data_IF_036634265923
#
_entry.id   IF_036634265923
#
_cell.length_a   1.000
_cell.length_b   1.000
_cell.length_c   1.000
_cell.angle_alpha   90.00
_cell.angle_beta   90.00
_cell.angle_gamma   90.00
#
_symmetry.space_group_name_H-M   'P 1'
#
loop_
_entity.id
_entity.type
_entity.pdbx_description
1 polymer ?
#
# COMPACT_ATOMS: atom_id res chain seq x y z
N UNK A 1 12.45 6.43 23.60
CA UNK A 1 11.96 6.25 24.86
C UNK A 1 11.63 7.85 25.60
N UNK A 2 10.65 8.22 25.74
CA UNK A 2 10.35 9.81 25.25
C UNK A 2 9.64 9.95 27.19
N UNK A 3 10.92 9.79 28.00
CA UNK A 3 10.97 9.51 29.11
C UNK A 3 10.08 11.29 29.90
N UNK A 4 10.27 12.30 29.41
CA UNK A 4 9.83 13.20 29.19
C UNK A 4 8.17 13.64 29.42
N UNK A 5 7.60 12.04 28.79
CA UNK A 5 6.29 12.64 28.79
C UNK A 5 5.39 12.05 30.26
N UNK A 6 6.41 11.23 30.74
CA UNK A 6 5.72 11.18 32.06
C UNK A 6 6.75 11.91 33.39
N UNK A 7 7.54 12.60 33.21
CA UNK A 7 8.71 13.25 34.41
C UNK A 7 8.35 14.72 33.74
N UNK A 8 7.19 15.29 33.39
CA UNK A 8 6.73 16.85 33.12
C UNK A 8 6.74 17.51 34.52
N UNK A 9 8.24 17.96 35.04
CA UNK A 9 8.15 18.93 36.06
C UNK A 9 8.20 20.63 35.65
N UNK A 10 7.04 20.68 36.32
CA UNK A 10 7.49 22.71 36.58
C UNK A 10 7.62 22.58 37.87
N UNK A 11 8.80 23.51 37.67
CA UNK A 11 9.69 24.15 38.82
C UNK A 11 9.04 25.35 39.02
N UNK A 12 8.47 25.26 40.33
CA UNK A 12 7.80 26.72 40.76
C UNK A 12 8.80 27.20 41.75
N UNK A 13 9.31 28.65 40.61
CA UNK A 13 10.67 29.09 41.15
C UNK A 13 10.79 30.20 42.42
N UNK A 14 9.18 30.63 42.76
CA UNK A 14 9.13 31.16 44.36
C UNK A 14 9.23 30.08 45.26
N UNK A 15 8.72 28.98 45.42
CA UNK A 15 8.40 27.69 46.58
C UNK A 15 9.87 26.94 46.36
N UNK A 16 10.38 26.89 45.26
CA UNK A 16 11.44 25.54 44.97
C UNK A 16 10.85 24.25 45.20
N UNK A 17 9.20 24.42 44.94
CA UNK A 17 8.83 23.07 44.27
C UNK A 17 8.67 22.62 43.19
N UNK A 18 8.55 21.65 42.86
CA UNK A 18 8.33 20.89 41.61
C UNK A 18 6.78 20.28 41.65
N UNK A 19 5.53 20.91 40.52
CA UNK A 19 5.02 20.61 40.31
C UNK A 19 4.29 19.84 39.39
N UNK A 20 3.49 19.10 39.80
CA UNK A 20 3.33 17.91 38.33
C UNK A 20 1.54 17.55 38.09
N UNK A 21 1.30 17.44 37.04
CA UNK A 21 0.01 17.19 36.11
C UNK A 21 -0.50 15.74 37.13
N UNK A 22 -2.13 15.51 36.57
CA UNK A 22 -2.66 14.42 37.20
C UNK A 22 -2.09 13.29 36.09
N UNK A 23 -1.51 13.12 35.01
CA UNK A 23 -0.55 11.86 34.49
C UNK A 23 0.58 11.94 34.93
N UNK A 24 1.15 12.67 35.31
CA UNK A 24 2.89 12.68 36.16
C UNK A 24 2.55 12.16 37.40
N UNK A 25 1.55 12.40 38.24
CA UNK A 25 0.81 11.82 40.03
C UNK A 25 0.97 10.25 39.51
N UNK A 26 -0.11 10.00 38.70
CA UNK A 26 -0.52 8.51 38.32
C UNK A 26 0.46 8.00 38.40
N UNK A 27 1.59 7.78 37.52
CA UNK A 27 2.89 7.40 37.02
C UNK A 27 3.95 7.42 38.54
N UNK A 28 3.85 8.42 39.38
CA UNK A 28 4.74 8.50 40.24
C UNK A 28 3.91 7.44 41.62
N UNK A 29 2.64 7.30 42.23
CA UNK A 29 2.42 7.10 43.26
C UNK A 29 2.21 5.31 42.77
N UNK A 30 2.20 5.24 41.77
CA UNK A 30 2.37 3.70 41.10
C UNK A 30 3.40 3.33 41.37
N UNK A 31 4.86 4.22 41.09
CA UNK A 31 6.12 3.48 40.84
C UNK A 31 6.75 3.57 41.97
N UNK A 32 6.60 5.01 42.70
CA UNK A 32 7.26 5.22 44.03
C UNK A 32 6.35 5.23 45.12
N UNK A 33 7.06 5.23 46.47
CA UNK A 33 6.23 5.36 47.70
C UNK A 33 6.11 6.90 47.53
N UNK A 34 5.17 7.95 47.20
CA UNK A 34 5.59 9.25 48.04
C UNK A 34 4.25 10.08 48.58
N UNK A 35 5.08 9.61 50.00
CA UNK A 35 4.23 9.66 51.30
C UNK A 35 4.30 11.84 51.46
N UNK A 36 4.84 11.98 50.45
CA UNK A 36 5.98 13.23 50.19
C UNK A 36 5.18 14.88 49.44
N UNK A 37 4.00 14.37 49.18
CA UNK A 37 3.28 15.04 48.54
C UNK A 37 2.52 16.39 48.94
N UNK A 38 2.01 17.26 49.22
CA UNK A 38 1.35 18.39 49.31
C UNK A 38 0.84 18.77 48.04
N UNK A 39 -1.10 18.46 48.65
CA UNK A 39 -2.14 19.14 47.96
C UNK A 39 -2.21 20.62 48.28
N UNK A 40 -2.38 21.39 47.25
CA UNK A 40 -2.11 23.24 47.94
C UNK A 40 -2.98 22.88 46.73
N UNK A 41 -4.34 23.57 46.76
CA UNK A 41 -5.16 24.20 45.57
C UNK A 41 -5.17 23.33 44.43
N UNK A 42 -5.19 21.74 44.33
CA UNK A 42 -5.63 20.82 44.10
C UNK A 42 -4.09 20.62 42.92
N UNK A 43 -3.03 21.42 43.42
CA UNK A 43 -1.83 20.91 42.50
C UNK A 43 -0.95 20.36 43.63
N UNK A 44 -0.81 19.54 43.09
CA UNK A 44 0.53 18.36 43.67
C UNK A 44 1.73 18.73 43.49
N UNK A 45 2.52 18.69 44.60
CA UNK A 45 3.88 19.23 44.37
C UNK A 45 4.82 18.42 45.53
N UNK A 46 6.05 18.50 45.20
CA UNK A 46 7.14 17.75 46.00
C UNK A 46 8.67 18.67 46.23
N UNK A 47 8.98 18.91 47.54
CA UNK A 47 10.22 19.61 47.54
C UNK A 47 11.05 19.18 46.49
N UNK A 48 11.56 20.05 45.78
CA UNK A 48 13.15 19.70 44.92
C UNK A 48 14.42 19.12 44.98
N UNK A 49 14.60 19.02 46.14
CA UNK A 49 15.73 18.69 46.97
C UNK A 49 15.15 16.74 47.31
N UNK A 50 14.28 16.84 47.42
CA UNK A 50 13.64 15.27 47.74
C UNK A 50 13.38 14.79 46.35
N UNK A 51 12.58 15.63 45.15
CA UNK A 51 12.46 14.94 44.12
C UNK A 51 13.86 14.69 43.35
N UNK A 52 15.39 15.63 43.41
CA UNK A 52 16.43 15.52 42.93
C UNK A 52 17.25 14.02 43.80
N UNK A 53 16.75 13.87 44.64
CA UNK A 53 16.90 12.40 45.26
C UNK A 53 16.76 11.06 44.67
N UNK A 54 15.38 11.41 44.27
CA UNK A 54 14.26 10.01 44.12
C UNK A 54 14.42 10.12 42.54
N UNK A 55 14.80 10.96 41.55
CA UNK A 55 15.13 11.03 40.29
C UNK A 55 16.31 10.80 40.09
N UNK A 56 17.65 10.87 41.04
CA UNK A 56 19.02 10.30 40.42
C UNK A 56 18.80 8.74 40.73
N UNK A 57 18.44 8.15 41.93
CA UNK A 57 18.50 6.84 42.39
C UNK A 57 17.42 6.24 41.52
N UNK A 58 16.50 6.74 41.15
CA UNK A 58 15.67 5.83 40.06
C UNK A 58 16.55 6.07 38.48
N UNK A 59 17.31 6.83 37.80
CA UNK A 59 18.16 7.22 37.06
C UNK A 59 19.57 5.76 37.11
N UNK A 60 19.73 6.21 38.07
CA UNK A 60 20.92 5.30 38.27
C UNK A 60 20.26 3.91 38.11
N UNK A 61 19.56 3.30 38.35
CA UNK A 61 18.35 1.67 38.52
C UNK A 61 18.32 1.79 36.43
N UNK A 62 17.87 2.55 36.14
CA UNK A 62 17.37 3.11 34.81
C UNK A 62 18.60 2.90 33.72
N UNK A 63 19.89 4.08 34.20
CA UNK A 63 21.31 3.32 33.75
C UNK A 63 21.87 2.14 33.54
N UNK A 64 21.48 1.71 35.07
CA UNK A 64 22.12 0.08 35.01
C UNK A 64 21.61 -1.17 33.86
N UNK A 65 20.00 -0.81 34.20
CA UNK A 65 19.16 -1.93 33.12
C UNK A 65 19.65 -1.85 31.57
N UNK A 66 19.57 -0.27 31.25
CA UNK A 66 19.49 0.01 29.80
C UNK A 66 21.57 -0.69 29.39
N UNK A 67 22.35 -0.27 30.21
CA UNK A 67 23.70 -0.91 30.23
C UNK A 67 23.58 -2.67 29.84
N UNK A 68 23.00 -3.02 30.81
CA UNK A 68 22.71 -4.21 30.90
C UNK A 68 22.04 -5.29 29.58
N UNK A 69 20.65 -4.60 29.36
CA UNK A 69 20.20 -4.82 28.17
C UNK A 69 20.35 -4.29 27.35
N UNK A 70 21.39 -3.48 26.63
CA UNK A 70 21.46 -2.48 25.56
C UNK A 70 21.05 -2.96 24.27
N UNK A 71 22.24 -3.95 23.66
CA UNK A 71 21.06 -4.91 22.78
C UNK A 71 19.70 -5.43 22.55
N UNK A 72 19.42 -5.71 23.65
CA UNK A 72 17.88 -6.14 23.69
C UNK A 72 16.73 -4.68 23.31
N UNK A 73 17.31 -3.80 24.19
CA UNK A 73 16.43 -3.10 23.78
C UNK A 73 17.09 -2.09 22.51
N UNK A 74 17.97 -1.89 22.00
CA UNK A 74 18.23 -1.29 20.65
C UNK A 74 17.27 -1.86 19.93
N UNK A 75 17.15 -3.44 19.90
CA UNK A 75 16.41 -4.08 18.29
C UNK A 75 14.96 -3.58 19.35
N UNK A 76 14.22 -3.75 20.41
CA UNK A 76 12.91 -3.46 20.06
C UNK A 76 12.66 -2.08 20.06
N UNK A 77 13.68 -0.88 20.31
CA UNK A 77 13.49 0.75 19.84
C UNK A 77 13.72 0.41 18.45
N UNK A 78 14.59 -0.24 17.25
CA UNK A 78 14.36 -0.03 15.81
C UNK A 78 13.35 -0.90 15.40
N UNK A 79 12.83 -2.31 15.96
CA UNK A 79 11.34 -2.20 15.42
C UNK A 79 10.78 -1.65 15.81
N UNK A 80 10.53 -0.90 16.96
CA UNK A 80 8.84 -0.07 16.72
C UNK A 80 9.36 1.12 16.09
N UNK A 81 10.23 1.72 15.79
CA UNK A 81 10.64 3.03 15.00
C UNK A 81 10.78 2.23 13.37
N UNK A 82 11.08 1.93 13.27
CA UNK A 82 10.85 0.65 11.95
C UNK A 82 9.19 0.73 11.27
N UNK A 83 8.27 0.19 12.30
CA UNK A 83 6.89 0.02 12.06
C UNK A 83 6.43 1.45 12.28
N UNK A 84 6.75 2.63 12.88
CA UNK A 84 6.06 3.42 12.84
C UNK A 84 6.17 4.58 11.46
N UNK A 85 7.30 3.84 11.13
CA UNK A 85 8.10 5.01 9.89
C UNK A 85 7.73 4.16 8.73
N UNK A 86 7.39 2.74 8.41
CA UNK A 86 6.59 2.09 7.81
C UNK A 86 5.25 2.56 8.00
N UNK A 87 4.54 2.58 8.73
CA UNK A 87 2.94 3.20 9.14
C UNK A 87 2.53 4.37 8.69
N UNK A 88 3.86 5.77 8.51
CA UNK A 88 3.38 6.87 8.29
C UNK A 88 3.77 7.03 6.80
N UNK A 89 5.15 6.34 6.14
CA UNK A 89 5.27 6.90 4.45
C UNK A 89 5.30 5.66 3.98
N UNK A 90 4.88 4.47 4.60
CA UNK A 90 4.89 3.90 3.22
C UNK A 90 3.15 2.97 3.32
N UNK A 91 3.12 3.37 1.88
CA UNK A 91 1.41 2.52 1.80
C UNK A 91 2.02 1.68 0.61
N UNK A 92 1.15 0.32 1.68
CA UNK A 92 1.29 -1.29 1.01
C UNK A 92 2.30 -1.76 1.36
N UNK A 93 2.70 -3.16 0.92
CA UNK A 93 3.58 -3.62 0.97
C UNK A 93 5.00 -3.65 0.74
N UNK A 94 6.20 -4.49 1.13
CA UNK A 94 7.47 -4.41 0.79
C UNK A 94 8.06 -4.62 -0.41
N UNK A 95 6.72 -5.89 -1.30
CA UNK A 95 7.02 -6.06 -2.38
C UNK A 95 6.33 -4.58 -3.58
N UNK A 96 5.42 -3.55 -2.64
CA UNK A 96 4.83 -2.80 -3.50
C UNK A 96 5.89 -1.52 -3.39
N UNK A 97 6.64 -1.27 -2.46
CA UNK A 97 7.95 -0.64 -2.45
C UNK A 97 9.17 -0.78 -3.32
N UNK A 98 9.63 -2.04 -3.29
CA UNK A 98 10.32 -2.68 -4.62
C UNK A 98 9.72 -2.70 -5.59
N UNK A 99 8.75 -2.50 -6.17
CA UNK A 99 8.24 -2.02 -7.32
C UNK A 99 8.50 -1.06 -7.60
N UNK A 100 8.37 -0.43 -6.59
CA UNK A 100 8.05 1.30 -6.83
C UNK A 100 9.25 1.85 -6.93
N UNK A 101 10.27 1.64 -5.92
CA UNK A 101 11.36 2.06 -5.92
C UNK A 101 12.49 1.23 -6.90
N UNK A 102 12.77 0.47 -7.41
CA UNK A 102 13.73 -0.37 -8.28
C UNK A 102 12.92 -1.36 -9.43
N UNK A 103 11.22 -1.20 -9.60
CA UNK A 103 11.02 -1.42 -10.68
C UNK A 103 10.55 -3.00 -10.94
N UNK A 104 11.24 -3.88 -9.57
CA UNK A 104 10.80 -5.20 -9.72
C UNK A 104 10.50 -5.78 -8.45
N UNK A 105 10.01 -6.63 -8.14
CA UNK A 105 10.15 -7.61 -7.01
C UNK A 105 11.06 -8.20 -6.74
N UNK A 106 11.71 -7.94 -5.74
CA UNK A 106 13.16 -8.86 -4.80
C UNK A 106 12.58 -10.13 -4.73
N UNK A 107 11.63 -10.28 -4.07
CA UNK A 107 10.99 -11.41 -3.54
C UNK A 107 9.83 -11.90 -3.66
N UNK A 108 8.83 -11.47 -3.66
CA UNK A 108 7.60 -12.25 -4.23
C UNK A 108 6.72 -11.74 -5.20
N UNK A 109 6.02 -11.65 -6.04
CA UNK A 109 5.13 -10.87 -6.92
C UNK A 109 3.98 -10.69 -5.61
N UNK A 110 3.52 -9.79 -5.83
CA UNK A 110 2.23 -8.78 -5.17
C UNK A 110 0.88 -9.49 -5.31
N UNK A 111 0.80 -9.82 -6.70
CA UNK A 111 -0.36 -10.56 -7.05
C UNK A 111 -0.38 -12.51 -6.31
N UNK A 112 0.77 -13.02 -5.62
CA UNK A 112 0.65 -14.07 -5.53
C UNK A 112 0.02 -13.94 -4.23
N UNK A 113 -0.31 -13.07 -3.27
CA UNK A 113 -1.59 -12.96 -2.02
C UNK A 113 -2.68 -12.38 -2.39
N UNK A 114 -3.19 -12.57 -3.78
CA UNK A 114 -4.32 -12.52 -4.34
C UNK A 114 -4.81 -13.75 -4.58
N UNK A 115 -6.26 -14.04 -4.29
CA UNK A 115 -7.06 -14.93 -5.13
C UNK A 115 -7.43 -14.62 -6.21
N UNK A 116 -6.30 -14.67 -7.16
CA UNK A 116 -7.25 -14.41 -8.46
C UNK A 116 -7.78 -15.64 -9.29
N UNK A 117 -7.71 -17.16 -9.14
CA UNK A 117 -8.26 -18.05 -9.04
C UNK A 117 -10.16 -17.50 -9.48
N UNK A 118 -10.51 -17.31 -7.64
CA UNK A 118 -12.03 -16.95 -7.58
C UNK A 118 -12.64 -15.80 -8.73
N UNK A 119 -11.58 -15.21 -9.33
CA UNK A 119 -11.63 -14.08 -10.17
C UNK A 119 -11.63 -14.70 -12.20
N UNK A 120 -10.87 -16.05 -12.01
CA UNK A 120 -11.47 -16.89 -13.27
C UNK A 120 -9.72 -16.18 -14.10
N UNK A 121 -8.99 -15.93 -13.10
CA UNK A 121 -7.68 -15.30 -14.01
C UNK A 121 -6.54 -16.69 -14.06
N UNK A 122 -5.90 -16.91 -15.22
CA UNK A 122 -5.55 -18.25 -15.53
C UNK A 122 -3.78 -17.90 -15.77
N UNK A 123 -3.22 -18.50 -15.70
CA UNK A 123 -1.48 -18.21 -15.75
C UNK A 123 -1.50 -18.08 -16.89
N UNK A 124 -0.48 -17.25 -17.85
CA UNK A 124 -0.32 -16.81 -18.90
C UNK A 124 0.69 -18.48 -19.68
N UNK A 125 1.68 -18.82 -18.67
CA UNK A 125 2.29 -20.08 -19.21
C UNK A 125 1.53 -21.02 -19.24
N UNK A 126 0.62 -21.62 -18.88
CA UNK A 126 -0.18 -22.66 -18.46
C UNK A 126 -1.54 -22.53 -19.67
N UNK A 127 -1.70 -20.92 -20.80
CA UNK A 127 -2.46 -21.38 -21.75
C UNK A 127 -1.57 -21.74 -23.25
N UNK A 128 -2.74 -22.31 -24.18
CA UNK A 128 -2.11 -22.69 -25.59
C UNK A 128 -1.62 -21.54 -26.39
N UNK A 129 -0.49 -21.65 -26.40
CA UNK A 129 -0.05 -20.56 -27.51
C UNK A 129 -0.53 -19.83 -28.41
N UNK A 130 -1.33 -20.91 -29.58
CA UNK A 130 -2.31 -20.31 -30.26
C UNK A 130 -3.39 -20.24 -29.69
N UNK A 131 -4.17 -19.16 -30.14
CA UNK A 131 -5.93 -19.28 -29.80
C UNK A 131 -7.03 -20.06 -29.86
N UNK A 132 -7.48 -20.97 -29.02
CA UNK A 132 -8.72 -21.76 -29.28
C UNK A 132 -10.09 -21.12 -29.92
N UNK A 133 -10.47 -21.70 -31.05
CA UNK A 133 -11.98 -21.31 -31.46
C UNK A 133 -12.83 -21.66 -30.18
N UNK A 134 -13.64 -20.75 -29.70
CA UNK A 134 -14.69 -21.18 -29.15
C UNK A 134 -16.22 -21.74 -30.31
N UNK A 135 -16.06 -20.35 -30.63
CA UNK A 135 -17.41 -20.94 -32.31
C UNK A 135 -16.77 -20.22 -33.31
N UNK A 136 -17.61 -20.57 -34.56
CA UNK A 136 -17.45 -19.90 -36.13
C UNK A 136 -18.61 -19.78 -36.60
N UNK A 137 -18.76 -18.42 -37.55
CA UNK A 137 -19.81 -18.27 -38.06
C UNK A 137 -20.15 -17.50 -39.45
N UNK A 138 -20.26 -17.48 -39.89
CA UNK A 138 -20.51 -17.49 -41.66
C UNK A 138 -21.18 -15.77 -41.92
N UNK A 139 -20.03 -14.98 -41.98
CA UNK A 139 -20.79 -13.23 -42.73
C UNK A 139 -21.64 -13.64 -43.66
N UNK A 140 -22.34 -12.20 -43.75
CA UNK A 140 -23.09 -12.29 -44.44
C UNK A 140 -22.41 -12.36 -46.53
N UNK A 141 -21.14 -11.83 -46.34
CA UNK A 141 -20.24 -11.78 -47.19
C UNK A 141 -19.66 -13.38 -47.91
N UNK A 142 -20.00 -14.15 -47.02
CA UNK A 142 -19.61 -15.56 -46.50
C UNK A 142 -18.18 -16.12 -46.02
N UNK A 143 -17.19 -14.97 -45.93
CA UNK A 143 -16.19 -14.94 -44.86
C UNK A 143 -16.54 -16.02 -43.35
N UNK A 144 -16.27 -16.67 -43.08
CA UNK A 144 -15.84 -17.31 -41.94
C UNK A 144 -14.84 -16.60 -40.71
N UNK A 145 -15.80 -16.32 -39.70
CA UNK A 145 -15.42 -15.39 -38.76
C UNK A 145 -15.49 -16.71 -37.36
N UNK A 146 -13.69 -16.65 -36.89
CA UNK A 146 -13.82 -17.38 -35.73
C UNK A 146 -13.48 -16.33 -34.78
N UNK A 147 -14.76 -16.76 -33.77
CA UNK A 147 -14.32 -16.40 -32.18
C UNK A 147 -13.98 -17.26 -31.40
N UNK A 148 -12.76 -16.49 -30.87
CA UNK A 148 -11.96 -17.24 -30.15
C UNK A 148 -12.17 -17.26 -28.65
N UNK A 149 -11.57 -18.51 -27.71
CA UNK A 149 -12.37 -18.26 -26.18
C UNK A 149 -11.18 -17.44 -25.84
N UNK A 150 -11.40 -16.78 -25.21
CA UNK A 150 -10.90 -15.38 -24.01
C UNK A 150 -10.96 -15.87 -22.59
N UNK A 151 -9.82 -15.48 -22.17
CA UNK A 151 -9.42 -16.28 -20.48
C UNK A 151 -8.76 -14.41 -20.34
N UNK A 152 -8.51 -14.65 -18.58
CA UNK A 152 -8.01 -13.23 -18.22
C UNK A 152 -6.44 -13.79 -17.65
N UNK A 153 -5.41 -13.19 -17.76
CA UNK A 153 -4.55 -12.83 -17.34
C UNK A 153 -4.06 -11.86 -16.42
N UNK A 154 -2.92 -11.73 -15.19
CA UNK A 154 -3.03 -10.68 -14.30
C UNK A 154 -1.36 -10.26 -14.56
N UNK A 155 -1.11 -9.39 -14.08
CA UNK A 155 -0.02 -8.67 -14.49
C UNK A 155 0.11 -7.62 -13.76
N UNK A 156 1.23 -6.72 -13.34
CA UNK A 156 1.82 -5.43 -13.14
C UNK A 156 2.56 -4.97 -13.91
N UNK A 157 2.11 -4.11 -14.39
CA UNK A 157 2.39 -2.88 -15.66
C UNK A 157 4.53 -2.46 -15.29
N UNK A 158 5.12 -2.87 -16.09
CA UNK A 158 6.31 -2.52 -16.24
C UNK A 158 7.15 -1.44 -16.67
N UNK A 159 6.53 -1.62 -18.18
CA UNK A 159 6.33 -0.43 -19.33
C UNK A 159 5.39 -0.90 -20.23
N UNK A 160 5.38 0.20 -21.12
CA UNK A 160 4.38 0.66 -22.41
C UNK A 160 5.04 0.91 -23.53
N UNK A 161 4.82 1.02 -24.89
CA UNK A 161 5.16 1.06 -25.91
C UNK A 161 3.76 1.99 -26.37
N UNK A 162 3.52 3.27 -26.43
CA UNK A 162 2.50 3.64 -27.25
C UNK A 162 2.09 4.10 -28.96
N UNK A 163 3.40 3.83 -29.14
CA UNK A 163 3.43 3.54 -30.60
C UNK A 163 3.05 2.02 -31.13
N UNK A 164 3.52 1.04 -30.72
CA UNK A 164 2.48 0.27 -30.99
C UNK A 164 1.86 -0.87 -29.97
N UNK A 165 0.52 0.22 -29.39
CA UNK A 165 -0.12 -0.07 -28.36
C UNK A 165 0.27 -1.25 -27.93
N UNK A 166 1.02 -1.17 -26.68
CA UNK A 166 1.47 -2.72 -26.43
C UNK A 166 2.08 -1.76 -24.56
N UNK A 167 1.69 -2.61 -23.97
CA UNK A 167 2.33 -2.88 -22.41
C UNK A 167 2.87 -3.87 -22.16
N UNK A 168 3.52 -3.91 -21.08
CA UNK A 168 4.61 -4.81 -20.81
C UNK A 168 4.08 -5.16 -19.30
N UNK A 169 3.88 -6.36 -18.86
CA UNK A 169 3.37 -6.85 -17.63
C UNK A 169 4.52 -8.04 -17.37
N UNK A 170 4.71 -7.75 -16.00
CA UNK A 170 5.38 -8.89 -15.36
C UNK A 170 4.52 -9.57 -14.14
N UNK A 171 4.05 -10.97 -15.04
CA UNK A 171 3.47 -11.72 -14.15
C UNK A 171 4.08 -12.57 -12.75
N UNK A 172 3.47 -13.31 -12.25
CA UNK A 172 3.89 -14.45 -11.18
C UNK A 172 5.33 -15.18 -11.68
N UNK A 173 5.16 -15.69 -12.58
CA UNK A 173 5.84 -16.56 -13.83
C UNK A 173 6.76 -15.40 -14.56
N UNK A 174 6.48 -14.66 -15.32
CA UNK A 174 7.45 -13.77 -16.28
C UNK A 174 6.38 -12.70 -16.49
N UNK A 175 7.34 -12.42 -18.08
CA UNK A 175 6.82 -11.28 -18.45
C UNK A 175 6.28 -11.16 -19.97
N UNK A 176 5.19 -10.35 -20.13
CA UNK A 176 3.74 -10.86 -20.92
C UNK A 176 3.74 -9.40 -21.88
N UNK A 177 4.20 -9.94 -23.32
CA UNK A 177 3.71 -8.46 -24.12
C UNK A 177 2.19 -8.19 -24.11
N UNK A 178 1.62 -7.49 -23.86
CA UNK A 178 -0.03 -7.53 -24.05
C UNK A 178 -0.27 -6.44 -25.15
N UNK A 179 -0.82 -6.53 -26.44
CA UNK A 179 -1.38 -5.51 -26.96
C UNK A 179 -2.71 -5.06 -26.84
N UNK A 180 -2.76 -3.73 -26.88
CA UNK A 180 -3.88 -3.15 -26.78
C UNK A 180 -4.43 -2.36 -28.07
N UNK A 181 -4.66 -3.28 -28.86
CA UNK A 181 -4.99 -2.03 -30.05
C UNK A 181 -6.75 -1.96 -29.86
N UNK A 182 -6.67 -0.35 -30.24
CA UNK A 182 -7.67 0.49 -30.32
C UNK A 182 -8.57 0.86 -29.13
N UNK A 183 -7.45 0.54 -28.17
CA UNK A 183 -8.03 0.76 -27.02
C UNK A 183 -6.83 1.45 -26.05
N UNK A 184 -5.77 1.41 -26.66
CA UNK A 184 -4.59 2.02 -25.64
C UNK A 184 -4.66 3.59 -24.93
N UNK A 185 -5.59 4.24 -26.05
CA UNK A 185 -5.61 5.66 -25.10
C UNK A 185 -6.77 6.12 -24.20
N UNK A 186 -7.74 4.91 -24.68
CA UNK A 186 -8.92 4.74 -23.51
C UNK A 186 -8.44 4.65 -21.74
N UNK A 187 -7.32 3.77 -22.16
CA UNK A 187 -6.57 2.98 -20.67
C UNK A 187 -5.02 4.03 -19.70
N UNK A 188 -4.61 4.58 -21.25
CA UNK A 188 -3.34 5.32 -20.91
C UNK A 188 -3.62 6.92 -20.40
N UNK A 189 -5.00 7.64 -20.30
CA UNK A 189 -4.80 8.77 -20.45
C UNK A 189 -5.31 9.37 -18.59
N UNK A 190 -4.93 10.41 -18.50
CA UNK A 190 -4.94 11.00 -17.11
C UNK A 190 -6.21 11.78 -17.20
N UNK A 191 -6.81 11.38 -15.70
CA UNK A 191 -8.43 11.79 -15.86
C UNK A 191 -8.30 13.10 -14.48
N UNK A 192 -8.15 14.03 -14.78
CA UNK A 192 -8.27 15.37 -14.13
C UNK A 192 -9.28 16.67 -14.04
N UNK A 193 -9.23 17.33 -12.93
CA UNK A 193 -10.61 18.32 -12.76
C UNK A 193 -10.17 19.31 -12.10
N UNK A 194 -11.06 20.49 -12.76
CA UNK A 194 -10.44 21.75 -12.15
C UNK A 194 -11.06 21.75 -10.62
N UNK A 195 -10.58 21.95 -9.49
CA UNK A 195 -10.90 22.43 -8.31
C UNK A 195 -11.64 23.71 -8.23
N UNK A 196 -12.19 23.96 -6.66
CA UNK A 196 -12.63 25.45 -6.42
C UNK A 196 -11.48 26.31 -6.68
N UNK A 197 -10.42 26.11 -6.19
CA UNK A 197 -8.72 26.67 -6.14
C UNK A 197 -8.63 26.57 -7.49
N UNK A 198 -9.26 25.95 -8.72
CA UNK A 198 -8.58 26.92 -9.94
C UNK A 198 -7.35 25.75 -10.52
N UNK A 199 -6.90 24.78 -9.64
CA UNK A 199 -5.74 24.33 -9.80
C UNK A 199 -6.49 22.88 -10.48
N UNK A 200 -5.71 21.88 -11.19
CA UNK A 200 -5.88 20.85 -11.74
C UNK A 200 -5.40 19.61 -10.85
N UNK A 201 -6.43 18.62 -10.15
CA UNK A 201 -6.40 17.32 -9.64
C UNK A 201 -6.22 16.73 -10.17
N UNK A 202 -5.69 15.49 -10.04
CA UNK A 202 -5.26 14.34 -10.75
C UNK A 202 -6.66 13.46 -10.16
N UNK A 203 -7.71 13.29 -10.37
CA UNK A 203 -8.79 12.32 -10.15
C UNK A 203 -8.57 10.73 -10.42
N UNK A 204 -8.18 10.24 -11.00
CA UNK A 204 -7.34 9.04 -11.65
C UNK A 204 -6.40 9.06 -12.52
N UNK A 205 -5.06 8.38 -12.34
CA UNK A 205 -3.80 8.13 -12.86
C UNK A 205 -4.13 7.51 -14.14
N UNK A 206 -3.07 7.43 -15.11
CA UNK A 206 -2.86 6.64 -16.51
C UNK A 206 -2.93 5.08 -15.36
N UNK A 207 -3.66 3.89 -16.43
CA UNK A 207 -3.94 2.26 -15.75
C UNK A 207 -2.81 1.39 -16.19
N UNK A 208 -1.85 2.33 -17.55
CA UNK A 208 -0.61 1.77 -17.79
C UNK A 208 0.55 2.37 -17.31
N UNK A 209 -0.19 2.77 -16.70
CA UNK A 209 1.44 3.39 -15.39
C UNK A 209 2.20 2.23 -15.00
N UNK A 210 3.49 2.36 -14.57
CA UNK A 210 4.15 1.48 -13.90
C UNK A 210 4.02 1.10 -12.83
N UNK A 211 3.73 -0.09 -12.22
CA UNK A 211 3.61 -0.17 -10.98
C UNK A 211 1.95 -0.58 -10.91
N UNK A 212 1.16 -0.57 -11.89
CA UNK A 212 0.13 -0.69 -12.16
C UNK A 212 -0.68 -2.23 -11.88
N UNK A 213 -1.12 -2.63 -10.89
CA UNK A 213 -1.92 -4.01 -11.30
C UNK A 213 -2.82 -4.01 -12.22
N UNK A 214 -3.19 -4.88 -13.12
CA UNK A 214 -4.28 -5.02 -13.92
C UNK A 214 -4.71 -6.86 -14.09
N UNK A 215 -5.93 -6.66 -14.63
CA UNK A 215 -6.47 -8.27 -15.20
C UNK A 215 -6.78 -7.91 -16.13
N UNK A 216 -6.42 -8.54 -17.40
CA UNK A 216 -6.54 -8.46 -18.67
C UNK A 216 -7.14 -9.30 -19.24
N UNK A 217 -8.30 -9.35 -19.52
CA UNK A 217 -9.10 -9.99 -21.04
C UNK A 217 -8.83 -10.32 -22.62
N UNK A 218 -8.30 -11.56 -22.80
CA UNK A 218 -7.88 -11.62 -24.13
C UNK A 218 -7.74 -12.94 -24.60
N UNK A 219 -6.48 -12.98 -25.32
CA UNK A 219 -6.32 -14.24 -25.54
C UNK A 219 -4.36 -14.21 -25.89
N UNK A 220 -4.04 -15.56 -25.49
CA UNK A 220 -2.73 -15.58 -26.29
C UNK A 220 -2.30 -15.88 -27.03
N UNK A 221 -1.10 -15.75 -28.04
CA UNK A 221 -0.88 -15.38 -29.64
C UNK A 221 0.51 -15.46 -29.97
N UNK A 222 0.95 -16.59 -29.24
CA UNK A 222 2.25 -16.76 -29.42
C UNK A 222 3.62 -16.84 -28.23
N UNK A 223 4.75 -17.25 -28.30
CA UNK A 223 5.29 -17.31 -27.00
C UNK A 223 4.69 -16.69 -25.59
N UNK A 224 5.31 -15.38 -25.49
CA UNK A 224 4.87 -13.92 -24.57
C UNK A 224 4.19 -13.01 -25.01
N UNK A 225 2.87 -13.03 -25.91
CA UNK A 225 2.33 -12.18 -26.79
C UNK A 225 1.07 -12.68 -26.31
N UNK A 226 -0.30 -11.50 -25.89
CA UNK A 226 -1.70 -11.59 -25.24
C UNK A 226 -1.78 -10.37 -25.81
N UNK A 227 -3.08 -11.05 -26.47
CA UNK A 227 -3.74 -10.07 -27.17
C UNK A 227 -4.89 -9.19 -26.35
N UNK A 228 -5.42 -8.18 -25.54
CA UNK A 228 -6.38 -7.58 -25.37
C UNK A 228 -7.46 -7.69 -26.13
N UNK A 229 -8.84 -8.48 -25.69
CA UNK A 229 -9.84 -8.13 -26.03
C UNK A 229 -11.61 -8.87 -25.33
N UNK A 230 -11.84 -7.99 -25.98
CA UNK A 230 -13.37 -8.65 -25.58
C UNK A 230 -14.47 -8.67 -26.51
N UNK A 231 -15.68 -9.68 -26.39
CA UNK A 231 -16.88 -9.50 -27.06
C UNK A 231 -18.09 -9.05 -27.00
N UNK A 232 -18.15 -8.18 -27.54
CA UNK A 232 -19.75 -7.60 -27.86
C UNK A 232 -20.14 -6.47 -26.98
N UNK A 233 -21.30 -5.97 -26.62
CA UNK A 233 -21.40 -5.06 -25.46
C UNK A 233 -21.96 -5.56 -24.17
N UNK A 234 -21.35 -6.80 -24.00
CA UNK A 234 -21.51 -7.05 -22.32
C UNK A 234 -20.81 -6.62 -21.39
N UNK A 235 -21.59 -5.49 -20.28
CA UNK A 235 -21.31 -4.31 -19.53
C UNK A 235 -19.97 -5.22 -18.36
N UNK A 236 -20.20 -6.80 -18.60
CA UNK A 236 -19.05 -7.28 -17.73
C UNK A 236 -18.29 -7.83 -17.93
N UNK A 237 -17.93 -8.07 -19.33
CA UNK A 237 -16.75 -7.86 -19.87
C UNK A 237 -15.99 -6.49 -20.61
N UNK A 238 -14.68 -6.44 -19.77
CA UNK A 238 -13.71 -5.41 -19.67
C UNK A 238 -12.37 -5.73 -20.49
N UNK A 239 -11.79 -4.95 -21.42
CA UNK A 239 -10.21 -4.86 -21.62
C UNK A 239 -9.30 -5.37 -20.54
N UNK A 240 -9.43 -3.94 -19.57
CA UNK A 240 -8.51 -4.32 -18.79
C UNK A 240 -9.68 -4.01 -17.56
N UNK A 241 -9.00 -4.74 -16.40
CA UNK A 241 -9.55 -4.59 -15.09
C UNK A 241 -8.47 -3.68 -13.93
N UNK A 242 -8.67 -2.59 -13.29
CA UNK A 242 -7.79 -2.04 -12.53
C UNK A 242 -7.80 -3.06 -10.91
N UNK A 243 -6.61 -3.59 -9.96
CA UNK A 243 -6.52 -4.53 -9.11
C UNK A 243 -6.16 -2.62 -8.53
N UNK A 244 -7.11 -2.27 -7.31
CA UNK A 244 -6.47 -1.00 -6.47
C UNK A 244 -5.98 -1.60 -5.36
N UNK A 245 -6.18 -2.15 -4.77
CA UNK A 245 -5.70 -2.82 -3.54
C UNK A 245 -6.24 -5.14 -3.42
N UNK A 246 -5.24 -5.20 -2.75
CA UNK A 246 -4.96 -6.39 -2.08
C UNK A 246 -4.88 -6.53 -1.16
N UNK A 247 -6.44 -7.40 -0.22
CA UNK A 247 -6.37 -7.34 1.39
C UNK A 247 -5.35 -8.31 2.17
N UNK A 248 -5.24 -8.60 3.23
CA UNK A 248 -4.92 -9.10 3.54
C UNK A 248 -5.22 -10.97 3.67
N UNK A 249 -6.65 -10.58 3.67
CA UNK A 249 -7.54 -11.98 3.23
C UNK A 249 -7.05 -12.64 1.69
N UNK A 250 -6.69 -12.25 1.31
CA UNK A 250 -6.25 -12.61 -0.44
C UNK A 250 -7.54 -11.73 -1.38
N UNK A 251 -8.58 -11.11 -0.77
CA UNK A 251 -9.60 -10.36 -1.55
C UNK A 251 -8.93 -9.08 -2.01
N UNK A 252 -9.57 -9.14 -3.38
CA UNK A 252 -8.63 -7.71 -4.02
C UNK A 252 -9.88 -6.49 -4.41
N UNK A 253 -10.22 -5.08 -4.33
CA UNK A 253 -10.32 -4.39 -4.45
C UNK A 253 -10.68 -4.05 -6.39
N UNK A 254 -11.82 -4.31 -7.00
CA UNK A 254 -11.33 -3.91 -8.62
C UNK A 254 -11.92 -2.77 -8.88
N UNK A 255 -11.73 -2.25 -9.97
CA UNK A 255 -12.07 -1.21 -10.74
C UNK A 255 -12.03 -1.49 -12.42
N UNK A 256 -13.55 -1.84 -12.51
CA UNK A 256 -13.73 -2.28 -14.07
C UNK A 256 -13.84 -1.17 -15.38
N UNK A 257 -14.35 0.22 -14.89
CA UNK A 257 -14.44 0.85 -15.81
C UNK A 257 -13.65 2.44 -15.21
N UNK A 258 -13.28 3.04 -16.36
CA UNK A 258 -12.54 4.30 -15.95
C UNK A 258 -13.70 5.86 -15.43
N UNK A 259 -13.11 6.28 -14.59
CA UNK A 259 -13.69 7.36 -14.42
C UNK A 259 -14.24 8.21 -15.15
N UNK A 260 -15.52 8.59 -15.31
CA UNK A 260 -16.22 9.41 -16.32
C UNK A 260 -15.87 10.67 -15.45
N UNK A 261 -15.81 11.63 -16.51
CA UNK A 261 -15.27 13.14 -16.16
C UNK A 261 -16.90 13.47 -17.14
N UNK A 262 -18.09 14.30 -16.29
CA UNK A 262 -18.50 14.53 -16.96
C UNK A 262 -18.37 16.26 -17.75
N UNK A 263 -18.29 16.10 -19.29
CA UNK A 263 -17.81 16.87 -19.79
C UNK A 263 -19.06 18.33 -19.46
N UNK A 264 -18.82 19.34 -18.32
CA UNK A 264 -19.68 20.22 -18.65
C UNK A 264 -19.33 21.32 -19.83
#
# INVERSE_FOLDING_TARGET
>A
FNYNKYLRKLKNKETDRIEFDDVAMEFYEKNFDLDLTKVEDGICSIAASTWKKIYDSYMANVKKYIVANHDELLKKLNDILIKEIIKKYASGTTDKWSMDSVCFYQDHHELEYADLLSLGVEDFWSLPEQPQIASSFKAKDGHIINLFKLTSIAGTVIDKDKLKSQITLLTTNGVVIVQAYGVMQQYDKQISEVGADGKKHIIERSWFQRGTKLIVNGMRRGENIFVAKKYGKDPNKHHFILIKEINEDGSVELQTERTEVNAE
#
